data_IF_021786764054
#
_entry.id   IF_021786764054
#
_cell.length_a   1.000
_cell.length_b   1.000
_cell.length_c   1.000
_cell.angle_alpha   90.00
_cell.angle_beta   90.00
_cell.angle_gamma   90.00
#
_symmetry.space_group_name_H-M   'P 1'
#
loop_
_entity.id
_entity.type
_entity.pdbx_description
1 polymer ?
#
# COMPACT_ATOMS: atom_id res chain seq x y z
N UNK A 1 -6.45 -18.15 4.91
CA UNK A 1 -6.58 -19.24 4.58
C UNK A 1 -7.84 -19.66 3.53
N UNK A 2 -7.88 -20.12 2.18
CA UNK A 2 -8.69 -20.08 1.58
C UNK A 2 -8.95 -21.73 1.47
N UNK A 3 -10.22 -22.11 1.68
CA UNK A 3 -10.94 -23.61 1.70
C UNK A 3 -11.37 -23.44 -0.08
N UNK A 4 -10.92 -24.13 -0.75
CA UNK A 4 -11.35 -24.83 -2.18
C UNK A 4 -12.04 -25.66 -2.39
N UNK A 5 -12.77 -26.11 -2.57
CA UNK A 5 -13.91 -27.37 -2.72
C UNK A 5 -13.37 -28.23 -4.45
N UNK A 6 -12.65 -29.27 -4.32
CA UNK A 6 -12.26 -29.57 -5.57
C UNK A 6 -11.72 -31.17 -5.32
N UNK A 7 -12.70 -31.72 -6.72
CA UNK A 7 -12.76 -33.38 -6.93
C UNK A 7 -13.36 -34.14 -5.52
N UNK A 8 -13.74 -33.26 -4.31
CA UNK A 8 -14.55 -34.36 -3.25
C UNK A 8 -13.45 -34.00 -2.25
N UNK A 9 -12.56 -33.20 -2.57
CA UNK A 9 -11.39 -32.88 -1.16
C UNK A 9 -11.37 -31.17 -0.82
N UNK A 10 -11.08 -30.95 0.31
CA UNK A 10 -10.73 -29.71 0.59
C UNK A 10 -9.44 -29.61 0.11
N UNK A 11 -8.73 -28.39 -0.51
CA UNK A 11 -7.72 -28.03 -0.26
C UNK A 11 -7.52 -26.68 0.04
N UNK A 12 -6.32 -26.67 1.49
CA UNK A 12 -5.80 -25.52 1.55
C UNK A 12 -5.23 -24.49 0.86
N UNK A 13 -5.54 -23.63 0.27
CA UNK A 13 -4.55 -22.97 -0.22
C UNK A 13 -4.18 -21.51 0.51
N UNK A 14 -2.57 -21.84 0.46
CA UNK A 14 -1.80 -20.82 1.49
C UNK A 14 -1.72 -19.30 0.47
N UNK A 15 -2.75 -18.42 1.22
CA UNK A 15 -1.99 -17.54 0.72
C UNK A 15 -0.93 -16.89 0.92
N UNK A 16 -0.24 -15.75 -0.12
CA UNK A 16 0.35 -14.91 -0.12
C UNK A 16 0.43 -13.99 0.79
N UNK A 17 1.13 -13.47 2.18
CA UNK A 17 0.69 -13.03 2.72
C UNK A 17 2.02 -11.95 2.84
N UNK A 18 2.20 -10.77 3.00
CA UNK A 18 3.34 -10.11 3.94
C UNK A 18 3.65 -8.72 2.75
N UNK A 19 3.28 -7.69 4.00
CA UNK A 19 3.26 -6.17 3.44
C UNK A 19 3.06 -5.20 3.90
N UNK A 20 3.60 -5.25 4.63
CA UNK A 20 3.00 -3.30 6.00
C UNK A 20 3.52 -1.98 4.97
N UNK A 21 2.82 -1.11 4.23
CA UNK A 21 2.81 0.06 3.71
C UNK A 21 2.52 1.46 4.52
N UNK A 22 3.14 2.00 4.91
CA UNK A 22 2.45 3.45 5.70
C UNK A 22 3.16 4.82 4.56
N UNK A 23 2.04 5.53 4.37
CA UNK A 23 2.24 7.28 3.42
C UNK A 23 1.66 7.55 4.94
N UNK A 24 2.63 8.80 4.56
CA UNK A 24 2.35 10.35 6.00
C UNK A 24 2.78 11.03 4.99
N UNK A 25 1.88 12.42 5.37
CA UNK A 25 1.84 13.98 4.86
C UNK A 25 2.10 14.80 5.98
N UNK A 26 3.19 15.49 6.24
CA UNK A 26 3.83 16.26 7.13
C UNK A 26 4.12 17.65 6.63
N UNK A 27 3.15 19.02 6.37
CA UNK A 27 3.43 20.34 6.31
C UNK A 27 3.76 19.62 4.67
N UNK A 28 4.90 20.02 4.15
CA UNK A 28 4.95 20.18 2.46
C UNK A 28 5.87 18.60 2.20
N UNK A 29 5.91 17.77 3.25
CA UNK A 29 6.63 16.59 2.85
C UNK A 29 5.71 15.57 2.77
N UNK A 30 5.58 14.37 1.83
CA UNK A 30 4.82 13.00 2.19
C UNK A 30 6.17 12.47 1.46
N UNK A 31 5.79 11.13 2.34
CA UNK A 31 7.06 10.20 2.68
C UNK A 31 5.95 8.70 2.68
N UNK A 32 6.87 7.86 1.54
CA UNK A 32 5.71 6.51 2.45
C UNK A 32 6.95 5.18 2.35
N UNK A 33 6.45 4.41 3.20
CA UNK A 33 7.70 3.73 3.87
C UNK A 33 6.85 2.61 3.74
N UNK A 34 7.95 1.02 3.33
CA UNK A 34 7.39 -0.15 2.93
C UNK A 34 8.43 -0.99 3.30
N UNK A 35 7.86 -2.30 4.07
CA UNK A 35 8.87 -3.34 4.28
C UNK A 35 9.02 -4.35 3.26
N UNK A 36 10.15 -4.83 3.56
CA UNK A 36 10.82 -5.94 1.94
C UNK A 36 9.96 -7.56 1.96
N UNK A 37 9.56 -8.05 3.28
CA UNK A 37 9.00 -9.32 3.31
C UNK A 37 7.91 -9.88 2.58
N UNK A 38 8.02 -10.87 1.76
CA UNK A 38 7.36 -11.95 1.21
C UNK A 38 7.16 -13.02 1.79
N UNK A 39 6.30 -13.82 2.13
CA UNK A 39 5.92 -14.72 2.80
C UNK A 39 4.53 -15.97 1.87
N UNK A 40 5.37 -17.17 2.27
CA UNK A 40 4.42 -17.94 1.55
C UNK A 40 3.85 -18.94 3.24
N UNK A 41 2.54 -19.10 3.54
CA UNK A 41 2.57 -19.89 4.76
C UNK A 41 3.65 -19.14 5.87
N UNK A 42 3.98 -19.56 6.02
CA UNK A 42 4.81 -19.47 7.66
C UNK A 42 6.42 -19.41 6.80
N UNK A 43 6.81 -19.41 5.73
CA UNK A 43 7.76 -19.34 5.40
C UNK A 43 8.22 -18.23 4.60
N UNK A 44 9.30 -17.20 5.18
CA UNK A 44 9.63 -16.19 4.27
C UNK A 44 10.40 -16.36 2.84
N UNK A 45 9.84 -16.24 1.74
CA UNK A 45 10.32 -16.41 0.66
C UNK A 45 11.37 -15.18 0.03
N UNK A 46 11.09 -13.95 0.62
CA UNK A 46 11.88 -12.65 -0.02
C UNK A 46 11.85 -11.74 1.03
N UNK A 47 12.97 -11.09 1.34
CA UNK A 47 13.22 -10.55 2.40
C UNK A 47 13.57 -8.84 2.13
N UNK A 48 13.82 -8.90 0.79
CA UNK A 48 13.93 -7.53 -0.31
C UNK A 48 13.41 -6.94 -1.06
N UNK A 49 12.30 -7.52 -1.28
CA UNK A 49 10.82 -6.63 -2.35
C UNK A 49 10.83 -5.00 -2.10
N UNK A 50 11.13 -4.51 -3.49
CA UNK A 50 10.33 -3.28 -3.22
C UNK A 50 8.70 -3.00 -3.80
N UNK A 51 8.23 -2.88 -2.71
CA UNK A 51 6.88 -2.80 -2.80
C UNK A 51 6.31 -0.95 -2.62
N UNK A 52 7.26 -0.27 -2.37
CA UNK A 52 6.62 1.30 -2.25
C UNK A 52 8.01 1.50 -4.07
N UNK A 53 7.30 3.09 -4.67
CA UNK A 53 7.79 4.08 -5.73
C UNK A 53 7.33 5.19 -5.78
N UNK A 54 8.27 5.57 -6.23
CA UNK A 54 8.06 7.23 -6.53
C UNK A 54 8.05 7.34 -8.02
N UNK A 55 7.00 8.09 -8.43
CA UNK A 55 6.32 8.61 -9.83
C UNK A 55 7.43 9.91 -9.90
N UNK A 56 8.21 9.96 -10.57
CA UNK A 56 9.04 11.41 -10.20
C UNK A 56 8.36 12.42 -11.50
N UNK A 57 7.56 12.30 -12.53
CA UNK A 57 7.02 13.48 -13.45
C UNK A 57 5.98 13.89 -12.58
N UNK A 58 5.54 13.70 -11.76
CA UNK A 58 4.55 14.08 -10.90
C UNK A 58 4.62 14.14 -9.50
N UNK A 59 5.70 14.66 -8.97
CA UNK A 59 5.32 13.77 -7.49
C UNK A 59 4.59 13.11 -6.83
N UNK A 60 4.79 11.85 -7.05
CA UNK A 60 3.88 11.05 -6.12
C UNK A 60 4.58 10.09 -6.10
N UNK A 61 4.04 9.66 -4.26
CA UNK A 61 4.64 8.03 -4.01
C UNK A 61 3.20 7.24 -3.99
N UNK A 62 3.72 5.96 -4.63
CA UNK A 62 3.01 4.80 -4.39
C UNK A 62 3.54 3.50 -3.86
N UNK A 63 2.74 2.71 -2.77
CA UNK A 63 2.89 1.77 -2.36
C UNK A 63 1.95 0.36 -2.35
N UNK A 64 2.26 -0.73 -2.53
CA UNK A 64 0.99 -2.02 -2.56
C UNK A 64 1.43 -2.86 -1.90
N UNK A 65 0.13 -3.52 -1.35
CA UNK A 65 -0.25 -4.89 -0.49
C UNK A 65 -0.73 -6.00 -1.02
N UNK A 66 -0.91 -6.71 -1.21
CA UNK A 66 -1.39 -8.07 -1.89
C UNK A 66 -0.91 -8.53 -2.85
N UNK A 67 -1.31 -9.61 -3.74
CA UNK A 67 -0.79 -10.16 -4.44
C UNK A 67 -0.17 -9.22 -5.95
N UNK A 68 1.37 -9.52 -5.89
CA UNK A 68 1.80 -8.34 -6.64
C UNK A 68 1.85 -8.41 -8.41
N UNK A 69 1.36 -9.59 -8.84
CA UNK A 69 0.85 -9.30 -10.38
C UNK A 69 -0.60 -8.52 -10.22
N UNK A 70 -1.22 -8.45 -9.23
CA UNK A 70 -2.67 -7.70 -9.38
C UNK A 70 -1.85 -6.63 -8.91
N UNK A 71 -0.80 -6.12 -8.11
CA UNK A 71 -0.35 -4.98 -7.33
C UNK A 71 0.19 -4.24 -9.04
N UNK A 72 1.04 -4.98 -9.98
CA UNK A 72 1.50 -4.21 -11.24
C UNK A 72 0.47 -3.77 -11.91
N UNK A 73 -0.69 -4.70 -12.34
CA UNK A 73 -1.26 -4.02 -13.53
C UNK A 73 -2.64 -2.64 -12.65
N UNK A 74 -2.95 -2.75 -11.37
CA UNK A 74 -2.92 -1.83 -10.79
C UNK A 74 -2.40 -0.30 -10.40
N UNK A 75 -1.08 -0.66 -10.35
CA UNK A 75 0.04 0.63 -10.42
C UNK A 75 0.29 1.28 -12.00
N UNK A 76 0.20 0.10 -13.02
CA UNK A 76 0.14 0.42 -14.87
C UNK A 76 -0.82 1.34 -14.61
N UNK A 77 -2.04 1.05 -14.64
CA UNK A 77 -3.38 1.68 -14.95
C UNK A 77 -3.35 3.26 -13.73
N UNK A 78 -3.19 3.20 -12.72
CA UNK A 78 -2.43 4.13 -11.78
C UNK A 78 -1.79 5.27 -12.68
N UNK A 79 -0.62 4.81 -13.42
CA UNK A 79 -0.21 5.48 -13.96
C UNK A 79 -0.66 6.52 -15.38
N UNK A 80 -1.01 5.62 -15.62
CA UNK A 80 -1.95 5.60 -17.37
C UNK A 80 -2.96 7.27 -17.38
N UNK A 81 -3.95 6.50 -15.81
CA UNK A 81 -4.48 7.70 -15.29
C UNK A 81 -4.15 9.29 -14.93
N UNK A 82 -2.93 9.03 -13.98
CA UNK A 82 -2.15 9.73 -13.52
C UNK A 82 -1.64 11.04 -14.72
N UNK A 83 -1.48 10.21 -15.96
CA UNK A 83 -0.60 11.19 -16.86
C UNK A 83 -1.95 11.32 -17.86
N UNK A 84 -3.00 11.02 -17.78
CA UNK A 84 -4.16 11.49 -18.57
C UNK A 84 -4.46 12.79 -17.96
N UNK A 85 -4.48 12.59 -16.48
CA UNK A 85 -5.59 13.75 -15.78
C UNK A 85 -4.12 14.85 -15.37
N UNK A 86 -2.81 14.62 -16.09
CA UNK A 86 -1.78 15.31 -15.41
C UNK A 86 -1.64 15.80 -14.55
N UNK A 87 -1.41 14.55 -13.49
CA UNK A 87 -0.69 14.95 -12.10
C UNK A 87 -2.16 15.04 -11.16
N UNK A 88 -3.44 15.13 -11.56
CA UNK A 88 -4.81 15.50 -10.68
C UNK A 88 -4.84 13.88 -9.90
N UNK A 89 -4.19 13.81 -8.75
CA UNK A 89 -3.79 12.61 -8.34
C UNK A 89 -5.26 11.80 -7.62
N UNK A 90 -6.30 12.69 -7.31
CA UNK A 90 -7.74 12.43 -6.53
C UNK A 90 -8.46 11.80 -8.14
N UNK A 91 -8.19 12.73 -8.84
CA UNK A 91 -9.09 11.86 -10.47
C UNK A 91 -8.51 10.68 -10.77
N UNK A 92 -7.18 10.59 -10.61
CA UNK A 92 -6.48 9.31 -11.44
C UNK A 92 -7.14 8.42 -10.31
N UNK A 93 -6.77 8.40 -8.93
CA UNK A 93 -7.67 7.41 -7.96
C UNK A 93 -8.57 7.36 -8.40
N UNK A 94 -9.81 8.50 -8.34
CA UNK A 94 -11.46 7.70 -9.07
C UNK A 94 -11.92 7.25 -10.03
N UNK A 95 -10.76 7.73 -11.28
CA UNK A 95 -10.84 6.76 -12.52
C UNK A 95 -10.65 5.29 -12.25
N UNK A 96 -9.39 4.87 -11.67
CA UNK A 96 -9.14 4.08 -11.37
C UNK A 96 -10.09 2.82 -10.62
N UNK A 97 -10.59 3.39 -9.58
CA UNK A 97 -11.68 2.25 -8.99
C UNK A 97 -12.84 2.75 -9.89
N UNK A 98 -13.23 3.47 -10.79
CA UNK A 98 -14.40 3.04 -11.40
C UNK A 98 -14.52 2.26 -11.98
N UNK A 99 -12.88 2.15 -13.06
CA UNK A 99 -12.83 0.90 -14.31
C UNK A 99 -12.75 -0.77 -13.50
N UNK A 100 -12.18 -0.70 -12.12
CA UNK A 100 -12.29 -2.24 -11.15
C UNK A 100 -13.72 -2.62 -11.29
N UNK A 101 -14.51 -1.18 -10.37
CA UNK A 101 -15.96 -1.44 -10.33
C UNK A 101 -16.82 -1.84 -11.16
N UNK A 102 -16.33 -0.86 -12.55
CA UNK A 102 -17.06 -1.34 -14.24
C UNK A 102 -16.79 -2.64 -14.45
N UNK A 103 -15.85 -3.64 -13.88
CA UNK A 103 -15.97 -4.94 -14.42
C UNK A 103 -14.74 -4.83 -15.65
N UNK A 104 -14.06 -4.04 -15.73
CA UNK A 104 -13.09 -4.05 -17.12
C UNK A 104 -11.89 -4.74 -17.01
N UNK A 105 -11.91 -5.19 -15.79
CA UNK A 105 -10.77 -6.01 -15.64
C UNK A 105 -11.34 -7.40 -15.93
N UNK A 106 -12.99 -8.15 -15.70
CA UNK A 106 -13.10 -9.36 -15.71
C UNK A 106 -12.69 -10.05 -14.49
N UNK A 107 -12.31 -9.39 -13.36
CA UNK A 107 -11.30 -10.16 -12.37
C UNK A 107 -11.52 -9.16 -10.99
N UNK A 108 -11.55 -9.83 -10.21
CA UNK A 108 -11.61 -9.41 -8.57
C UNK A 108 -9.74 -9.38 -8.37
N UNK A 109 -9.05 -7.94 -7.97
CA UNK A 109 -7.67 -8.06 -7.27
C UNK A 109 -7.75 -8.50 -6.31
N UNK A 110 -6.63 -9.44 -5.71
CA UNK A 110 -6.01 -9.60 -4.16
C UNK A 110 -4.90 -8.65 -4.17
N UNK A 111 -5.38 -7.26 -4.65
CA UNK A 111 -4.22 -6.17 -4.05
C UNK A 111 -5.02 -5.01 -3.75
N UNK A 112 -4.00 -3.88 -3.32
CA UNK A 112 -4.27 -2.49 -2.67
C UNK A 112 -3.56 -1.58 -3.31
N UNK A 113 -3.32 -0.62 -3.61
CA UNK A 113 -2.11 0.77 -3.62
C UNK A 113 -2.70 1.71 -3.06
N UNK A 114 -1.69 2.43 -2.13
CA UNK A 114 -1.77 3.46 -1.67
C UNK A 114 -1.46 4.86 -2.42
N UNK A 115 -1.55 5.77 -2.54
CA UNK A 115 -0.58 6.70 -3.48
C UNK A 115 -1.39 8.23 -2.32
N UNK A 116 0.17 8.61 -2.43
CA UNK A 116 0.46 10.37 -1.89
C UNK A 116 1.09 11.18 -2.69
N UNK A 117 0.70 12.70 -2.59
CA UNK A 117 0.83 13.45 -3.19
C UNK A 117 0.67 14.83 -2.24
N UNK A 118 0.77 16.42 -2.67
CA UNK A 118 1.27 17.27 -2.14
C UNK A 118 -0.59 17.34 -1.87
N UNK A 119 -1.70 17.06 -2.66
CA UNK A 119 -2.74 17.41 -2.87
C UNK A 119 -3.57 16.25 -2.24
N UNK A 120 -3.21 15.31 -1.72
CA UNK A 120 -3.93 14.34 -0.85
C UNK A 120 -3.48 12.89 -0.93
N UNK A 121 -4.10 12.14 -0.17
CA UNK A 121 -3.46 10.65 0.30
C UNK A 121 -4.67 9.52 -0.13
N UNK A 122 -4.37 8.98 -0.91
CA UNK A 122 -5.81 7.93 -1.22
C UNK A 122 -5.03 6.15 -1.08
N UNK A 123 -5.91 5.78 -1.09
CA UNK A 123 -6.17 4.34 -0.72
C UNK A 123 -7.03 3.27 -1.98
N UNK A 124 -7.09 2.68 -3.32
CA UNK A 124 -7.33 2.18 -3.68
C UNK A 124 -7.59 0.59 -3.88
N UNK A 125 -8.52 -0.34 -3.34
CA UNK A 125 -8.40 -1.68 -3.34
C UNK A 125 -8.79 -2.16 -4.39
N UNK A 126 -8.65 -3.49 -4.42
CA UNK A 126 -8.54 -4.71 -5.98
C UNK A 126 -10.26 -4.79 -6.12
N UNK A 127 -11.06 -3.94 -5.23
CA UNK A 127 -12.96 -3.97 -5.60
C UNK A 127 -12.99 -2.63 -6.16
N UNK A 128 -12.37 -1.83 -6.47
CA UNK A 128 -12.54 -0.50 -6.66
C UNK A 128 -13.37 0.61 -5.49
N UNK A 129 -12.88 0.11 -3.89
CA UNK A 129 -13.35 0.91 -2.80
C UNK A 129 -12.00 2.21 -2.90
N UNK A 130 -12.16 3.26 -2.54
CA UNK A 130 -11.28 4.28 -2.32
C UNK A 130 -11.84 5.26 -1.31
N UNK A 131 -10.56 5.31 -0.91
CA UNK A 131 -10.50 6.08 0.71
C UNK A 131 -9.65 7.06 0.63
N UNK A 132 -10.32 8.17 0.63
CA UNK A 132 -9.13 9.43 0.93
C UNK A 132 -9.20 9.70 2.63
N UNK A 133 -7.94 9.70 3.67
CA UNK A 133 -8.29 9.42 5.13
C UNK A 133 -8.85 10.91 5.71
N UNK A 134 -9.10 10.87 6.84
CA UNK A 134 -8.95 12.23 7.80
C UNK A 134 -8.09 12.72 8.18
N UNK A 135 -6.98 12.25 8.48
CA UNK A 135 -5.88 12.23 8.65
C UNK A 135 -4.72 12.18 8.14
N UNK A 136 -3.63 13.06 8.14
CA UNK A 136 -2.33 12.62 7.20
C UNK A 136 -1.71 11.19 7.42
N UNK A 137 -2.33 10.49 6.87
CA UNK A 137 -1.69 9.48 7.13
C UNK A 137 -2.75 8.13 6.46
N UNK A 138 -1.87 6.92 5.91
CA UNK A 138 -2.72 5.65 4.98
C UNK A 138 -2.21 4.71 5.38
N UNK A 139 -2.32 3.80 5.76
CA UNK A 139 -1.29 2.34 5.86
C UNK A 139 -2.40 1.47 5.46
N UNK A 140 -1.73 0.57 4.66
CA UNK A 140 -2.32 -0.88 3.90
C UNK A 140 -1.40 -2.58 4.57
N UNK A 141 -1.69 -3.42 4.37
CA UNK A 141 -1.37 -5.01 4.00
C UNK A 141 -1.27 -5.08 5.84
N UNK A 142 -0.82 -6.40 6.26
CA UNK A 142 -0.91 -7.03 7.01
C UNK A 142 -0.51 -6.25 8.52
N UNK A 143 0.51 -5.67 8.03
CA UNK A 143 0.68 -4.42 9.23
C UNK A 143 0.17 -3.28 9.95
N UNK A 144 -0.20 -3.22 9.02
CA UNK A 144 -1.39 -1.35 8.51
C UNK A 144 -1.75 -0.75 9.68
N UNK A 145 -2.27 -1.81 10.56
CA UNK A 145 -3.09 -1.41 11.56
C UNK A 145 -2.13 -0.56 12.96
N UNK A 146 -1.08 -1.82 12.95
CA UNK A 146 0.06 -1.49 13.95
C UNK A 146 0.56 -0.01 13.55
N UNK A 147 1.16 0.13 12.04
CA UNK A 147 1.57 1.12 11.40
C UNK A 147 1.42 2.63 11.35
N UNK A 148 -0.47 2.06 11.05
CA UNK A 148 -1.19 3.61 11.65
C UNK A 148 -1.20 3.75 12.72
N UNK A 149 -1.48 3.26 13.55
CA UNK A 149 -1.56 3.62 15.23
C UNK A 149 -0.41 4.20 15.82
N UNK A 150 0.88 3.60 15.52
CA UNK A 150 2.34 4.30 15.39
C UNK A 150 2.33 5.43 14.63
N UNK A 151 2.11 5.46 13.79
CA UNK A 151 2.43 7.07 12.83
C UNK A 151 1.29 8.02 13.18
N UNK A 152 -0.06 7.32 13.92
CA UNK A 152 -0.70 8.40 14.29
C UNK A 152 -0.47 9.39 15.14
N UNK A 153 -0.08 8.27 16.28
CA UNK A 153 0.61 8.89 17.81
C UNK A 153 1.50 10.15 17.65
N UNK A 154 2.80 9.33 16.47
CA UNK A 154 3.99 9.97 16.11
C UNK A 154 3.67 11.27 15.11
N UNK A 155 2.82 11.21 14.25
CA UNK A 155 2.04 12.41 13.58
C UNK A 155 1.62 13.75 14.28
N UNK A 156 0.45 13.60 15.37
CA UNK A 156 0.02 14.10 16.69
C UNK A 156 1.00 14.76 17.83
N UNK A 157 1.81 13.47 18.08
CA UNK A 157 2.81 14.72 19.45
C UNK A 157 4.24 14.17 19.10
N UNK A 158 4.71 14.43 18.11
CA UNK A 158 6.06 14.66 18.00
C UNK A 158 6.65 15.64 16.72
N UNK A 159 7.76 16.33 16.85
CA UNK A 159 8.00 17.41 15.62
C UNK A 159 8.77 16.58 14.31
N UNK A 160 8.72 14.98 14.41
CA UNK A 160 9.48 14.47 13.43
C UNK A 160 8.74 14.90 11.67
N UNK A 161 9.66 14.63 10.81
CA UNK A 161 8.82 14.85 9.46
C UNK A 161 8.57 13.55 8.94
N UNK A 162 7.55 13.31 7.81
CA UNK A 162 6.68 12.74 7.45
C UNK A 162 7.54 11.31 7.49
N UNK A 163 8.99 11.31 6.82
CA UNK A 163 9.65 10.42 6.61
C UNK A 163 10.46 9.68 8.14
N UNK A 164 10.48 10.45 8.91
CA UNK A 164 10.86 9.75 10.03
C UNK A 164 10.03 8.85 10.73
N UNK A 165 8.31 9.65 10.77
CA UNK A 165 7.13 8.76 11.10
C UNK A 165 7.46 7.94 10.28
N UNK A 166 7.46 7.78 9.00
CA UNK A 166 6.83 6.41 8.48
C UNK A 166 7.78 5.38 8.72
N UNK A 167 9.15 5.81 8.48
CA UNK A 167 10.10 5.05 8.98
C UNK A 167 10.18 4.03 10.41
N UNK A 168 9.53 5.27 11.71
CA UNK A 168 9.19 4.48 13.06
C UNK A 168 8.10 3.80 12.97
N UNK A 169 7.09 4.27 12.45
CA UNK A 169 6.14 3.42 12.48
C UNK A 169 5.90 1.73 11.69
N UNK A 170 7.20 2.03 10.70
CA UNK A 170 6.92 0.62 10.43
C UNK A 170 8.03 -0.14 11.17
N UNK A 171 9.38 0.47 11.98
CA UNK A 171 9.98 -0.03 12.49
C UNK A 171 9.23 -0.97 13.77
N UNK A 172 8.26 -0.14 14.26
CA UNK A 172 6.99 -0.94 15.48
C UNK A 172 6.61 -1.86 15.20
N UNK A 173 6.05 -1.27 13.57
CA UNK A 173 4.80 -2.62 13.35
C UNK A 173 5.92 -4.07 13.31
N UNK A 174 7.04 -3.64 12.61
CA UNK A 174 7.78 -4.89 12.55
C UNK A 174 8.22 -5.33 13.70
N UNK A 175 8.33 -5.00 14.97
CA UNK A 175 8.35 -5.67 16.07
C UNK A 175 7.12 -6.52 16.61
N UNK A 176 5.68 -6.53 15.57
CA UNK A 176 4.57 -6.65 16.55
C UNK A 176 3.99 -7.71 15.49
N UNK A 177 4.55 -7.25 14.34
CA UNK A 177 3.51 -8.28 12.74
C UNK A 177 4.43 -9.22 12.77
N UNK A 178 4.08 -10.15 12.60
CA UNK A 178 5.26 -11.29 12.15
C UNK A 178 5.59 -11.39 10.21
N UNK A 179 4.28 -10.62 9.84
CA UNK A 179 3.71 -10.48 8.57
C UNK A 179 5.11 -9.36 8.44
N UNK A 180 5.89 -8.98 8.66
CA UNK A 180 6.31 -7.36 8.48
C UNK A 180 8.11 -7.28 9.01
N UNK A 181 8.73 -6.97 8.18
CA UNK A 181 10.43 -7.27 8.20
C UNK A 181 10.73 -5.97 8.95
N UNK A 182 11.64 -5.99 9.18
CA UNK A 182 12.69 -4.34 10.25
C UNK A 182 13.25 -4.12 8.64
N UNK A 183 13.44 -4.66 7.08
CA UNK A 183 13.97 -4.14 6.18
C UNK A 183 13.02 -3.23 5.44
N UNK A 184 13.05 -1.90 5.94
CA UNK A 184 12.05 -0.91 5.83
C UNK A 184 13.29 0.14 4.72
N UNK A 185 12.42 0.84 3.38
CA UNK A 185 12.57 1.32 2.95
C UNK A 185 11.95 2.97 2.86
N UNK A 186 12.28 3.72 2.12
CA UNK A 186 11.44 4.68 2.25
C UNK A 186 11.85 5.98 1.58
N UNK A 187 10.59 6.36 0.91
CA UNK A 187 10.88 7.22 -0.20
C UNK A 187 10.04 8.41 -0.28
N UNK A 188 10.77 9.61 -0.77
CA UNK A 188 9.94 10.88 0.11
C UNK A 188 9.69 11.93 -1.57
N UNK A 189 9.05 12.90 -1.28
CA UNK A 189 8.38 14.23 -2.38
C UNK A 189 8.23 15.38 -1.43
#
# INVERSE_FOLDING_TARGET
MIVIYKNGGLIFVEKMKATTILVVKKGNEVAIAGDGQVTLGDTIVKSKARKIRKIKDFDVVLGFAGIAADAFVLEEKFEQYLNEYRGNLKKASVELAKDIRNDKFQKDFEASIVVGGKDGLYSISGNGDILEPEEDLLAIGSGGNYAYSAGLALLKHTDMTASEIAKEALTIASSICIYTSSNIIVEKI
#
